data_IF_372469040860
#
_entry.id   IF_372469040860
#
_cell.length_a   1.000
_cell.length_b   1.000
_cell.length_c   1.000
_cell.angle_alpha   90.00
_cell.angle_beta   90.00
_cell.angle_gamma   90.00
#
_symmetry.space_group_name_H-M   'P 1'
#
loop_
_entity.id
_entity.type
_entity.pdbx_description
1 polymer ?
#
# COMPACT_ATOMS: atom_id res chain seq x y z
N UNK A 1 40.85 26.86 -32.23
CA UNK A 1 39.85 26.00 -30.95
C UNK A 1 38.53 26.70 -31.54
N UNK A 2 37.97 27.25 -32.17
CA UNK A 2 36.37 28.73 -32.74
C UNK A 2 35.65 28.03 -31.95
N UNK A 3 34.97 28.94 -30.67
CA UNK A 3 33.86 28.87 -30.20
C UNK A 3 32.76 29.30 -31.20
N UNK A 4 31.68 28.81 -31.40
CA UNK A 4 30.51 29.07 -32.57
C UNK A 4 29.79 29.56 -31.74
N UNK A 5 29.57 30.94 -31.72
CA UNK A 5 28.58 31.90 -31.12
C UNK A 5 27.27 31.53 -31.63
N UNK A 6 26.83 31.13 -30.87
CA UNK A 6 25.01 30.98 -31.20
C UNK A 6 24.04 32.41 -31.28
N UNK A 7 23.77 32.60 -32.38
CA UNK A 7 23.32 33.63 -32.58
C UNK A 7 21.79 33.21 -32.62
N UNK A 8 21.18 33.92 -31.39
CA UNK A 8 19.50 33.53 -31.40
C UNK A 8 18.61 34.54 -32.43
N UNK A 9 19.06 34.90 -32.93
CA UNK A 9 18.27 36.06 -33.99
C UNK A 9 18.27 35.51 -35.26
N UNK A 10 19.42 35.16 -35.91
CA UNK A 10 19.56 34.48 -37.14
C UNK A 10 18.62 32.96 -37.45
N UNK A 11 18.59 32.47 -36.77
CA UNK A 11 17.91 31.38 -36.68
C UNK A 11 16.09 31.29 -36.38
N UNK A 12 15.39 32.67 -35.58
CA UNK A 12 14.41 32.66 -35.72
C UNK A 12 13.93 33.35 -36.86
N UNK A 13 14.71 33.86 -38.06
CA UNK A 13 14.22 35.10 -38.85
C UNK A 13 14.35 34.00 -39.97
N UNK A 14 15.19 33.14 -40.35
CA UNK A 14 15.03 32.12 -41.53
C UNK A 14 14.30 30.63 -41.49
N UNK A 15 13.98 29.98 -39.98
CA UNK A 15 13.13 29.07 -39.91
C UNK A 15 12.02 29.62 -39.06
N UNK A 16 10.68 30.50 -39.75
CA UNK A 16 9.89 31.06 -38.69
C UNK A 16 8.53 29.79 -38.17
N UNK A 17 8.85 28.43 -38.10
CA UNK A 17 8.38 27.61 -37.55
C UNK A 17 8.05 27.72 -36.06
N UNK A 18 6.89 28.31 -36.26
CA UNK A 18 6.21 28.72 -34.22
C UNK A 18 5.56 27.48 -33.70
N UNK A 19 5.42 26.06 -34.19
CA UNK A 19 5.31 25.33 -33.56
C UNK A 19 5.86 24.36 -32.87
N UNK A 20 6.67 24.91 -33.10
CA UNK A 20 8.33 24.05 -32.40
C UNK A 20 8.25 24.83 -31.13
N UNK A 21 8.32 25.51 -31.03
CA UNK A 21 8.20 26.56 -29.45
C UNK A 21 6.85 26.40 -28.61
N UNK A 22 5.83 26.11 -29.00
CA UNK A 22 5.00 25.73 -28.62
C UNK A 22 4.13 24.91 -28.31
N UNK A 23 5.11 23.72 -28.58
CA UNK A 23 4.53 22.48 -28.71
C UNK A 23 6.03 21.99 -27.30
N UNK A 24 7.07 22.56 -27.61
CA UNK A 24 7.97 22.47 -26.07
C UNK A 24 7.51 22.71 -25.21
N UNK A 25 6.40 24.13 -24.69
CA UNK A 25 5.82 24.72 -24.04
C UNK A 25 4.39 23.78 -23.26
N UNK A 26 3.92 23.44 -24.19
CA UNK A 26 2.92 22.64 -23.92
C UNK A 26 3.13 21.19 -23.50
N UNK A 27 4.19 20.59 -23.84
CA UNK A 27 4.77 19.16 -23.36
C UNK A 27 5.36 19.08 -22.08
N UNK A 28 5.97 20.99 -21.74
CA UNK A 28 6.08 20.88 -20.40
C UNK A 28 5.57 21.30 -19.61
N UNK A 29 4.13 22.10 -19.87
CA UNK A 29 3.17 22.16 -18.87
C UNK A 29 2.16 20.67 -18.57
N UNK A 30 2.48 19.82 -19.84
CA UNK A 30 1.79 18.45 -19.12
C UNK A 30 2.33 17.79 -18.66
N UNK A 31 4.11 17.79 -18.63
CA UNK A 31 4.61 17.20 -17.51
C UNK A 31 4.36 17.81 -16.22
N UNK A 32 4.40 18.89 -16.18
CA UNK A 32 4.68 19.59 -15.09
C UNK A 32 2.83 19.36 -14.46
N UNK A 33 2.13 19.38 -15.12
CA UNK A 33 0.48 19.02 -14.85
C UNK A 33 0.03 17.35 -14.39
N UNK A 34 0.66 16.88 -15.03
CA UNK A 34 1.47 14.97 -14.67
C UNK A 34 1.72 14.84 -13.43
N UNK A 35 2.99 15.49 -13.42
CA UNK A 35 3.65 15.16 -11.84
C UNK A 35 2.89 15.81 -10.69
N UNK A 36 2.42 16.87 -10.77
CA UNK A 36 1.46 17.62 -9.48
C UNK A 36 0.35 16.42 -9.37
N UNK A 37 -0.47 15.98 -10.38
CA UNK A 37 -1.59 15.12 -10.50
C UNK A 37 -0.71 13.94 -9.61
N UNK A 38 0.39 13.16 -9.94
CA UNK A 38 1.12 11.81 -9.57
C UNK A 38 1.21 12.47 -7.74
N UNK A 39 1.19 13.11 -7.31
CA UNK A 39 1.84 14.04 -6.03
C UNK A 39 0.31 14.03 -5.29
N UNK A 40 -0.24 14.45 -5.81
CA UNK A 40 -1.54 14.65 -5.11
C UNK A 40 -2.32 13.22 -4.87
N UNK A 41 -2.54 12.20 -5.77
CA UNK A 41 -2.73 11.31 -5.66
C UNK A 41 -1.93 10.42 -4.98
N UNK A 42 -0.96 10.63 -4.81
CA UNK A 42 0.15 9.45 -3.97
C UNK A 42 -0.33 10.08 -2.17
N UNK A 43 -0.81 11.66 -2.24
CA UNK A 43 -0.93 12.06 -0.69
C UNK A 43 -2.40 11.55 -0.63
N UNK A 44 -3.59 11.46 -1.14
CA UNK A 44 -4.59 10.79 -0.94
C UNK A 44 -4.58 9.20 -0.60
N UNK A 45 -4.06 8.31 -1.54
CA UNK A 45 -3.29 6.87 -0.89
C UNK A 45 -2.77 7.22 0.14
N UNK A 46 -1.88 7.74 0.53
CA UNK A 46 -1.22 7.95 1.97
C UNK A 46 -2.24 7.92 3.07
N UNK A 47 -3.31 8.99 2.95
CA UNK A 47 -4.66 9.44 3.53
C UNK A 47 -5.37 7.95 4.00
N UNK A 48 -5.93 7.66 2.81
CA UNK A 48 -6.45 6.49 2.86
C UNK A 48 -6.17 5.27 3.34
N UNK A 49 -4.77 4.97 3.37
CA UNK A 49 -3.94 3.84 4.30
C UNK A 49 -4.04 4.46 5.41
N UNK A 50 -3.80 5.34 5.96
CA UNK A 50 -3.93 5.57 7.51
C UNK A 50 -5.42 5.45 8.01
N UNK A 51 -6.21 5.96 7.21
CA UNK A 51 -7.35 5.56 7.87
C UNK A 51 -7.88 4.34 7.65
N UNK A 52 -7.52 3.80 6.42
CA UNK A 52 -8.07 2.23 7.02
C UNK A 52 -6.66 1.32 8.26
N UNK A 53 -6.10 1.91 8.20
CA UNK A 53 -5.13 1.24 9.59
C UNK A 53 -6.10 1.88 10.53
N UNK A 54 -6.63 2.79 11.26
CA UNK A 54 -7.57 3.06 12.01
C UNK A 54 -8.55 2.47 12.44
N UNK A 55 -8.83 2.29 11.07
CA UNK A 55 -10.37 1.16 11.12
C UNK A 55 -9.97 -0.10 12.17
N UNK A 56 -9.02 -0.82 10.97
CA UNK A 56 -8.18 -1.63 12.06
C UNK A 56 -8.07 -2.28 13.17
N UNK A 57 -7.68 -0.63 13.65
CA UNK A 57 -6.90 -0.75 15.01
C UNK A 57 -8.41 -0.68 15.92
N UNK A 58 -9.32 0.13 15.42
CA UNK A 58 -10.64 0.38 16.36
C UNK A 58 -11.07 -1.41 16.31
N UNK A 59 -10.87 -1.91 14.63
CA UNK A 59 -11.30 -3.79 15.06
C UNK A 59 -10.74 -4.55 15.73
N UNK A 60 -9.30 -4.56 16.22
CA UNK A 60 -8.59 -5.12 16.83
C UNK A 60 -8.73 -4.67 18.62
N UNK A 61 -9.46 -3.71 19.02
CA UNK A 61 -9.64 -3.16 19.96
C UNK A 61 -10.71 -3.81 20.48
N UNK A 62 -11.89 -3.74 19.71
CA UNK A 62 -13.05 -4.27 19.38
C UNK A 62 -13.02 -6.32 19.73
N UNK A 63 -12.03 -6.91 19.34
CA UNK A 63 -11.89 -7.90 19.19
C UNK A 63 -11.25 -8.24 20.59
N UNK A 64 -10.47 -7.10 21.32
CA UNK A 64 -9.40 -7.26 22.41
C UNK A 64 -10.78 -7.54 23.50
N UNK A 65 -11.44 -6.60 23.42
CA UNK A 65 -12.62 -6.26 24.48
C UNK A 65 -13.45 -6.99 24.51
N UNK A 66 -13.65 -8.09 23.59
CA UNK A 66 -14.76 -9.12 23.62
C UNK A 66 -14.15 -10.59 23.69
N UNK A 67 -12.82 -10.45 23.84
CA UNK A 67 -12.02 -12.06 24.12
C UNK A 67 -11.69 -12.77 22.81
N UNK A 68 -11.90 -12.15 21.85
CA UNK A 68 -12.16 -13.26 20.18
C UNK A 68 -10.87 -13.03 20.15
N UNK A 69 -9.30 -12.13 20.34
CA UNK A 69 -8.64 -12.16 19.59
C UNK A 69 -7.57 -10.74 20.23
N UNK A 70 -6.61 -10.93 20.48
CA UNK A 70 -5.35 -10.08 20.59
C UNK A 70 -4.23 -9.77 19.20
N UNK A 71 -4.64 -8.64 19.13
CA UNK A 71 -3.99 -8.32 17.74
C UNK A 71 -3.52 -6.97 17.62
N UNK A 72 -1.80 -6.54 16.87
CA UNK A 72 -1.00 -5.66 16.83
C UNK A 72 -0.59 -5.07 15.68
N UNK A 73 -0.74 -4.02 15.24
CA UNK A 73 0.28 -3.44 14.18
C UNK A 73 0.90 -3.87 14.58
N UNK A 74 2.16 -4.12 13.38
CA UNK A 74 3.89 -4.68 13.69
C UNK A 74 4.34 -3.05 13.95
N UNK A 75 5.48 -2.53 14.50
CA UNK A 75 6.09 -1.26 14.18
C UNK A 75 7.40 -1.94 13.25
N UNK A 76 6.98 -0.81 12.36
CA UNK A 76 8.52 -0.99 11.76
C UNK A 76 9.68 -0.95 12.53
N UNK A 77 10.64 -1.88 11.55
CA UNK A 77 12.02 -2.42 12.36
C UNK A 77 13.29 -1.56 12.21
N UNK A 78 13.44 -1.10 13.23
CA UNK A 78 14.45 0.18 13.49
C UNK A 78 15.36 -0.59 13.82
N UNK A 79 17.03 -0.42 13.39
CA UNK A 79 18.11 -0.82 13.68
C UNK A 79 18.71 0.64 14.29
N UNK A 80 18.77 0.85 15.85
CA UNK A 80 19.77 1.97 16.79
C UNK A 80 20.90 1.80 16.01
N UNK A 81 21.58 3.33 16.15
CA UNK A 81 22.65 3.65 15.38
C UNK A 81 23.08 4.25 16.88
N UNK A 82 24.39 3.79 17.37
CA UNK A 82 25.16 4.34 18.28
C UNK A 82 24.60 4.29 19.95
N UNK A 83 24.73 5.02 20.90
CA UNK A 83 24.47 5.34 21.86
C UNK A 83 23.14 6.01 21.81
N UNK A 84 22.08 5.50 22.84
CA UNK A 84 21.17 6.00 23.17
C UNK A 84 20.97 7.01 24.40
N UNK A 85 20.82 8.22 24.40
CA UNK A 85 20.80 9.73 25.29
C UNK A 85 20.28 9.49 26.39
N UNK A 86 20.26 9.93 27.72
CA UNK A 86 19.85 10.16 28.96
C UNK A 86 18.84 10.47 29.25
N UNK A 87 17.87 10.87 27.75
CA UNK A 87 16.82 11.23 27.74
C UNK A 87 15.92 10.62 26.59
N UNK A 88 16.27 9.37 26.21
CA UNK A 88 16.05 7.91 25.38
C UNK A 88 16.21 8.57 23.76
N UNK A 89 16.62 9.70 23.69
CA UNK A 89 16.68 9.76 21.82
C UNK A 89 17.62 8.86 21.60
N UNK A 90 17.65 8.51 20.33
CA UNK A 90 18.95 7.88 19.42
C UNK A 90 18.45 8.08 17.83
N UNK A 91 19.78 7.64 17.28
CA UNK A 91 19.44 7.29 15.76
C UNK A 91 19.42 6.50 15.52
N UNK A 92 18.53 6.10 14.01
CA UNK A 92 18.02 4.97 14.04
C UNK A 92 18.33 4.68 12.01
N UNK A 93 18.16 3.46 11.72
CA UNK A 93 17.99 3.45 10.53
C UNK A 93 16.96 2.47 10.06
N UNK A 94 15.78 2.45 9.18
CA UNK A 94 15.01 1.36 9.24
C UNK A 94 16.00 -0.27 8.52
N UNK A 95 15.01 -1.08 9.10
CA UNK A 95 15.57 -2.44 8.92
C UNK A 95 14.40 -3.12 7.99
N UNK A 96 14.96 -3.32 6.93
CA UNK A 96 14.83 -4.53 5.62
C UNK A 96 13.65 -5.62 5.65
N UNK A 97 13.74 -6.08 7.35
CA UNK A 97 13.08 -6.99 7.73
C UNK A 97 11.67 -6.70 7.48
N UNK A 98 11.15 -7.47 6.57
CA UNK A 98 9.36 -8.05 6.48
C UNK A 98 9.37 -8.19 7.74
N UNK A 99 7.94 -7.37 8.71
CA UNK A 99 7.15 -8.01 9.29
C UNK A 99 5.64 -8.17 8.75
N UNK A 100 4.67 -9.13 9.08
CA UNK A 100 3.30 -8.37 8.44
C UNK A 100 3.00 -7.66 9.22
N UNK A 101 1.83 -6.83 8.56
CA UNK A 101 1.13 -5.43 8.81
C UNK A 101 0.50 -5.45 10.47
N UNK A 102 0.71 -6.83 10.58
CA UNK A 102 -0.56 -6.92 11.77
C UNK A 102 -0.24 -8.50 12.13
N UNK A 103 -0.24 -8.71 13.53
CA UNK A 103 0.00 -9.56 13.92
C UNK A 103 -0.74 -10.39 15.73
N UNK A 104 -1.26 -11.28 15.96
CA UNK A 104 -1.64 -11.64 17.24
C UNK A 104 -2.14 -13.15 17.81
N UNK A 105 -2.83 -13.53 18.32
CA UNK A 105 -3.57 -14.50 18.95
C UNK A 105 -4.74 -14.64 19.27
N UNK A 106 -5.38 -15.59 18.08
CA UNK A 106 -6.99 -15.98 18.34
C UNK A 106 -7.04 -16.41 19.65
N UNK A 107 -8.61 -16.24 20.29
CA UNK A 107 -9.26 -16.82 21.16
C UNK A 107 -8.48 -18.38 21.56
N UNK A 108 -8.35 -19.09 20.29
CA UNK A 108 -8.47 -20.78 20.64
C UNK A 108 -6.55 -20.97 20.38
N UNK A 109 -6.25 -20.09 20.42
CA UNK A 109 -4.34 -20.02 21.19
C UNK A 109 -3.93 -19.90 19.28
N UNK A 110 -4.50 -20.08 17.54
CA UNK A 110 -4.02 -19.80 16.67
C UNK A 110 -3.26 -18.44 16.18
N UNK A 111 -2.31 -18.60 15.90
CA UNK A 111 -1.76 -17.29 15.54
C UNK A 111 -2.92 -17.23 14.87
N UNK A 112 -2.90 -15.43 14.48
CA UNK A 112 -3.33 -14.59 12.99
C UNK A 112 -2.57 -13.52 12.50
N UNK A 113 -2.22 -13.65 10.99
CA UNK A 113 -0.97 -12.66 10.59
C UNK A 113 -2.23 -12.40 9.23
N UNK A 114 -1.86 -10.64 8.91
CA UNK A 114 -2.53 -10.41 7.74
C UNK A 114 -1.69 -9.07 7.60
N UNK A 115 -1.96 -8.74 6.29
CA UNK A 115 -1.36 -7.57 5.54
C UNK A 115 -2.77 -6.67 5.42
N UNK A 116 -2.80 -4.85 4.89
CA UNK A 116 -3.93 -4.39 4.43
C UNK A 116 -3.33 -3.32 3.97
N UNK A 117 -4.56 -3.44 2.68
CA UNK A 117 -4.35 -2.84 1.35
C UNK A 117 -5.49 -2.24 0.91
N UNK A 118 -5.39 -1.09 0.87
CA UNK A 118 -6.62 -0.04 0.38
C UNK A 118 -6.15 0.28 -0.88
N UNK A 119 -7.61 0.12 -2.11
CA UNK A 119 -7.56 0.64 -3.93
C UNK A 119 -8.67 1.57 -3.85
N UNK A 120 -8.30 2.33 -4.56
CA UNK A 120 -9.08 3.30 -5.01
C UNK A 120 -9.45 3.32 -6.35
N UNK A 121 -8.95 2.10 -7.39
CA UNK A 121 -9.26 2.22 -8.77
C UNK A 121 -10.31 0.70 -8.80
N UNK A 122 -11.16 0.53 -8.10
CA UNK A 122 -11.81 -0.68 -7.73
C UNK A 122 -11.88 -2.14 -8.02
N UNK A 123 -10.38 -2.11 -7.75
CA UNK A 123 -10.01 -3.33 -8.20
C UNK A 123 -8.74 -3.49 -7.33
N UNK A 124 -8.01 -4.80 -6.95
CA UNK A 124 -6.92 -4.84 -6.28
C UNK A 124 -5.78 -5.50 -7.13
N UNK A 125 -4.19 -5.43 -7.44
CA UNK A 125 -3.58 -6.05 -7.64
C UNK A 125 -2.89 -7.15 -6.99
N UNK A 126 -2.40 -8.01 -7.19
CA UNK A 126 -1.61 -9.23 -6.61
C UNK A 126 -0.42 -8.71 -6.04
N UNK A 127 0.45 -7.77 -7.08
CA UNK A 127 1.79 -7.10 -6.74
C UNK A 127 1.06 -5.68 -5.67
N UNK A 128 0.40 -5.37 -5.11
CA UNK A 128 -0.04 -4.31 -3.66
C UNK A 128 0.68 -5.05 -2.83
N UNK A 129 0.99 -6.38 -2.68
CA UNK A 129 1.73 -7.00 -1.90
C UNK A 129 3.35 -6.99 -2.74
N UNK A 130 4.53 -6.86 -1.52
CA UNK A 130 5.44 -7.17 -1.98
C UNK A 130 6.33 -8.56 -1.89
N UNK A 131 6.75 -8.98 -2.91
CA UNK A 131 7.23 -10.46 -2.30
C UNK A 131 7.59 -10.96 -1.48
N UNK A 132 8.48 -9.99 -0.40
CA UNK A 132 8.72 -10.36 1.20
C UNK A 132 7.81 -10.66 1.78
N UNK A 133 6.44 -9.78 1.81
CA UNK A 133 5.21 -9.61 1.82
C UNK A 133 4.63 -10.74 2.17
N UNK A 134 4.45 -11.82 0.69
CA UNK A 134 3.98 -12.50 -0.13
C UNK A 134 4.72 -13.74 0.91
N UNK A 135 5.97 -13.85 0.76
CA UNK A 135 6.62 -14.84 1.09
C UNK A 135 6.79 -15.15 2.85
N UNK A 136 6.39 -13.62 3.82
CA UNK A 136 6.28 -14.16 4.95
C UNK A 136 4.67 -14.33 5.55
N UNK A 137 3.91 -14.21 4.45
CA UNK A 137 2.25 -14.62 4.84
C UNK A 137 2.38 -15.98 4.74
N UNK A 138 3.10 -16.97 3.38
CA UNK A 138 2.57 -18.27 2.94
C UNK A 138 3.69 -18.70 4.18
N UNK A 139 4.71 -18.57 4.62
CA UNK A 139 5.84 -19.14 6.07
C UNK A 139 4.99 -19.01 7.56
N UNK A 140 3.62 -17.91 7.77
CA UNK A 140 2.89 -18.02 8.40
C UNK A 140 2.05 -19.18 8.23
N UNK A 141 1.11 -19.39 6.68
CA UNK A 141 -0.18 -19.75 6.70
C UNK A 141 0.84 -21.69 6.91
N UNK A 142 1.84 -22.07 6.17
CA UNK A 142 2.28 -23.18 6.52
C UNK A 142 2.46 -23.93 7.76
N UNK A 143 2.37 -22.63 8.97
CA UNK A 143 2.86 -22.54 10.18
C UNK A 143 1.53 -22.63 11.09
N UNK A 144 0.36 -22.90 9.80
CA UNK A 144 -0.98 -23.28 10.42
C UNK A 144 -1.76 -21.59 11.20
N UNK A 145 -1.30 -21.18 10.86
CA UNK A 145 -1.78 -19.30 10.99
C UNK A 145 -2.92 -19.02 10.12
N UNK A 146 -3.58 -18.15 10.88
CA UNK A 146 -4.98 -17.72 10.39
C UNK A 146 -4.39 -16.34 9.44
N UNK A 147 -3.90 -16.86 8.35
CA UNK A 147 -2.89 -15.73 7.21
C UNK A 147 -3.71 -14.94 6.12
N UNK A 148 -4.09 -13.80 5.90
CA UNK A 148 -5.01 -13.10 4.88
C UNK A 148 -4.70 -11.63 4.31
N UNK A 149 -5.42 -11.28 3.41
CA UNK A 149 -5.10 -9.52 2.91
C UNK A 149 -6.45 -9.07 2.92
N UNK A 150 -6.03 -8.18 3.78
CA UNK A 150 -7.42 -7.13 4.30
C UNK A 150 -7.44 -6.01 3.39
N UNK A 151 -8.38 -6.24 2.15
CA UNK A 151 -8.63 -5.20 1.21
C UNK A 151 -9.95 -4.36 1.73
N UNK A 152 -9.51 -2.80 1.58
CA UNK A 152 -10.29 -2.01 1.21
C UNK A 152 -10.37 -1.49 -0.11
N UNK A 153 -11.79 -1.34 -0.81
CA UNK A 153 -11.52 -0.47 -2.09
C UNK A 153 -12.68 0.69 -1.58
N UNK A 154 -11.88 2.05 -1.87
CA UNK A 154 -12.56 3.35 -1.84
C UNK A 154 -12.86 3.45 -0.41
N UNK A 155 -12.48 2.87 0.92
CA UNK A 155 -12.43 3.09 2.22
C UNK A 155 -14.22 2.70 2.68
N UNK A 156 -14.98 2.00 1.39
CA UNK A 156 -16.63 1.57 1.51
C UNK A 156 -16.87 0.31 1.74
N UNK A 157 -15.88 -0.37 1.18
CA UNK A 157 -16.23 -2.39 1.52
C UNK A 157 -14.97 -2.78 1.60
N UNK A 158 -14.79 -3.77 2.41
CA UNK A 158 -14.11 -4.26 3.29
C UNK A 158 -14.27 -5.90 2.98
N UNK A 159 -12.86 -6.70 2.78
CA UNK A 159 -12.97 -7.67 2.40
C UNK A 159 -12.05 -8.61 2.82
N UNK A 160 -12.05 -9.78 3.58
CA UNK A 160 -11.12 -10.37 4.81
C UNK A 160 -10.45 -11.81 3.43
N UNK A 161 -9.44 -11.28 2.33
CA UNK A 161 -9.33 -12.74 1.29
C UNK A 161 -7.96 -13.71 1.98
N UNK A 162 -8.46 -14.63 1.95
CA UNK A 162 -7.45 -15.81 2.92
C UNK A 162 -6.42 -16.11 2.14
N UNK A 163 -5.62 -16.50 2.85
CA UNK A 163 -4.23 -16.12 2.01
C UNK A 163 -3.74 -17.11 0.65
N UNK A 164 -4.68 -18.56 0.77
CA UNK A 164 -5.02 -19.08 -0.42
C UNK A 164 -5.64 -18.72 -1.47
N UNK A 165 -6.53 -17.97 -1.38
CA UNK A 165 -6.82 -17.04 -2.79
C UNK A 165 -6.22 -16.40 -3.18
N UNK A 166 -5.39 -15.58 -2.49
CA UNK A 166 -4.81 -14.27 -2.39
C UNK A 166 -2.94 -14.48 -3.28
N UNK A 167 -2.98 -15.79 -3.01
CA UNK A 167 -1.87 -16.34 -3.77
C UNK A 167 -2.01 -16.84 -5.01
N UNK A 168 -2.64 -17.60 -5.00
CA UNK A 168 -2.98 -18.29 -6.43
C UNK A 168 -4.31 -17.26 -7.27
N UNK A 169 -4.43 -16.17 -7.03
CA UNK A 169 -5.06 -15.04 -7.84
C UNK A 169 -5.51 -15.67 -9.79
N UNK A 170 -4.39 -16.36 -10.16
CA UNK A 170 -3.91 -16.52 -11.61
C UNK A 170 -4.73 -17.47 -11.90
N UNK A 171 -4.80 -18.64 -11.20
CA UNK A 171 -5.14 -19.86 -11.01
C UNK A 171 -7.04 -19.71 -10.72
N UNK A 172 -7.26 -19.26 -9.57
CA UNK A 172 -8.64 -18.92 -9.38
C UNK A 172 -9.46 -18.03 -10.21
N UNK A 173 -8.85 -16.86 -10.78
CA UNK A 173 -9.47 -15.81 -11.53
C UNK A 173 -8.62 -15.71 -13.45
N UNK A 174 -7.51 -16.94 -13.56
CA UNK A 174 -7.04 -16.27 -14.72
C UNK A 174 -6.22 -15.22 -14.54
N UNK A 175 -5.70 -14.27 -13.58
CA UNK A 175 -5.68 -13.06 -13.59
C UNK A 175 -4.89 -13.01 -12.26
N UNK A 176 -3.57 -11.82 -12.59
CA UNK A 176 -3.19 -11.26 -11.19
C UNK A 176 -3.60 -9.78 -10.24
N UNK A 177 -4.83 -9.84 -10.44
CA UNK A 177 -5.74 -8.79 -9.36
C UNK A 177 -6.99 -9.78 -8.96
N UNK A 178 -7.98 -8.81 -8.63
CA UNK A 178 -9.05 -8.91 -7.95
C UNK A 178 -10.52 -8.04 -8.57
N UNK A 179 -11.45 -8.02 -9.12
CA UNK A 179 -12.55 -7.06 -9.23
C UNK A 179 -13.50 -7.11 -7.89
N UNK A 180 -14.23 -5.98 -8.09
CA UNK A 180 -15.45 -6.19 -7.06
C UNK A 180 -16.31 -7.23 -6.98
N UNK A 181 -16.56 -8.27 -7.86
CA UNK A 181 -17.01 -8.94 -8.29
C UNK A 181 -16.32 -10.51 -7.81
N UNK A 182 -15.18 -10.66 -8.04
CA UNK A 182 -14.44 -11.79 -7.38
C UNK A 182 -14.29 -11.73 -5.78
N UNK A 183 -14.04 -10.06 -5.30
CA UNK A 183 -14.08 -9.96 -3.39
C UNK A 183 -15.31 -10.16 -3.16
N UNK A 184 -16.41 -9.96 -3.76
CA UNK A 184 -17.47 -10.10 -2.99
C UNK A 184 -17.94 -11.05 -2.31
N UNK A 185 -17.91 -12.90 -2.36
CA UNK A 185 -17.70 -13.70 -1.49
C UNK A 185 -16.83 -14.12 0.23
N UNK A 186 -15.81 -12.88 -0.22
CA UNK A 186 -14.99 -12.22 0.82
C UNK A 186 -15.05 -11.47 1.59
N UNK A 187 -16.50 -10.53 1.34
CA UNK A 187 -17.03 -8.90 2.14
C UNK A 187 -17.11 -9.49 3.45
N UNK A 188 -16.63 -8.08 4.72
CA UNK A 188 -16.87 -7.92 5.44
C UNK A 188 -17.99 -7.15 5.96
N UNK A 189 -18.65 -7.56 7.37
CA UNK A 189 -19.58 -6.55 7.88
C UNK A 189 -18.83 -5.21 8.48
N UNK A 190 -19.12 -3.90 8.29
CA UNK A 190 -18.98 -2.90 8.89
C UNK A 190 -19.70 -2.06 9.81
N UNK A 191 -19.73 -2.03 11.14
CA UNK A 191 -20.82 -2.04 11.80
C UNK A 191 -20.14 -1.78 12.61
N UNK A 192 -20.02 0.06 12.93
CA UNK A 192 -18.65 0.28 13.52
C UNK A 192 -17.33 0.44 13.57
N UNK A 193 -16.79 -1.05 13.17
CA UNK A 193 -15.64 -1.55 13.54
C UNK A 193 -15.93 -2.53 12.13
N UNK A 194 -14.48 -3.05 11.59
CA UNK A 194 -14.52 -3.87 10.29
C UNK A 194 -14.79 -5.16 10.87
N UNK A 195 -16.09 -6.24 10.90
CA UNK A 195 -15.89 -7.37 11.08
C UNK A 195 -15.33 -8.98 10.54
N UNK A 196 -13.57 -8.74 10.45
CA UNK A 196 -12.77 -9.51 9.58
C UNK A 196 -12.76 -11.42 10.58
N UNK A 197 -13.37 -11.34 12.01
CA UNK A 197 -13.51 -12.17 12.66
C UNK A 197 -14.70 -13.24 13.03
N UNK A 198 -15.59 -12.44 12.02
CA UNK A 198 -17.32 -12.44 12.41
C UNK A 198 -17.82 -11.96 13.69
#
# INVERSE_FOLDING_TARGET
MSKTIYNEAYYTEHYPDQTGGTAAVKVDKEREQEKTRRVLQGKANRSAGKMLEQLIDAACQYYARHGKAIIHKTPEPVRVLGKVDRAGRFQACFEKKAQPDYKGCLRNGKAIVFEAKNSESGRIAKSRLTDQQEEILQQFHEMGAVSFVLVSLNLQAFYCVPWPVWADMQRNFGHKHMTPEELEPFRVQYNEVIRFLG
#
